data_IF_476615333514
#
_entry.id   IF_476615333514
#
_cell.length_a   1.000
_cell.length_b   1.000
_cell.length_c   1.000
_cell.angle_alpha   90.00
_cell.angle_beta   90.00
_cell.angle_gamma   90.00
#
_symmetry.space_group_name_H-M   'P 1'
#
loop_
_entity.id
_entity.type
_entity.pdbx_description
1 polymer ?
#
# COMPACT_ATOMS: atom_id res chain seq x y z
N UNK A 1 56.81 44.74 -19.30
CA UNK A 1 56.20 44.61 -17.57
C UNK A 1 55.15 44.07 -17.58
N UNK A 2 55.62 42.88 -16.57
CA UNK A 2 54.11 41.93 -16.54
C UNK A 2 53.28 42.62 -15.51
N UNK A 3 51.67 42.94 -16.01
CA UNK A 3 51.06 42.60 -15.03
C UNK A 3 49.67 41.49 -14.93
N UNK A 4 50.14 40.81 -14.25
CA UNK A 4 49.02 40.00 -14.14
C UNK A 4 48.02 40.13 -13.31
N UNK A 5 46.33 39.95 -14.21
CA UNK A 5 45.23 40.56 -13.52
C UNK A 5 45.00 39.37 -13.02
N UNK A 6 44.86 39.31 -11.33
CA UNK A 6 44.42 38.13 -10.98
C UNK A 6 42.38 38.28 -11.02
N UNK A 7 41.84 37.45 -11.85
CA UNK A 7 40.76 37.24 -11.12
C UNK A 7 40.14 36.49 -9.86
N UNK A 8 39.57 37.65 -9.14
CA UNK A 8 38.91 37.20 -7.48
C UNK A 8 37.60 36.38 -7.80
N UNK A 9 37.53 35.03 -8.26
CA UNK A 9 36.23 34.32 -7.81
C UNK A 9 35.96 34.92 -6.00
N UNK A 10 35.14 35.14 -5.75
CA UNK A 10 34.38 35.55 -4.74
C UNK A 10 33.70 34.34 -4.36
N UNK A 11 34.18 32.98 -3.54
CA UNK A 11 33.30 31.98 -3.12
C UNK A 11 32.60 33.05 -1.90
N UNK A 12 31.04 33.11 -2.68
CA UNK A 12 30.19 33.42 -1.06
C UNK A 12 29.38 31.93 -0.72
N UNK A 13 30.14 31.81 0.26
CA UNK A 13 29.58 30.25 1.55
C UNK A 13 28.74 31.22 1.96
N UNK A 14 27.43 30.96 1.38
CA UNK A 14 26.04 30.76 2.20
C UNK A 14 26.17 30.17 3.03
N UNK A 15 26.33 30.75 4.11
CA UNK A 15 26.07 30.19 5.64
C UNK A 15 25.09 29.35 5.77
N UNK A 16 24.98 28.14 5.90
CA UNK A 16 23.44 27.91 6.45
C UNK A 16 22.86 27.98 8.12
N UNK A 17 22.27 28.81 7.54
CA UNK A 17 21.68 29.15 9.06
C UNK A 17 20.26 28.10 9.68
N UNK A 18 20.86 27.31 10.31
CA UNK A 18 20.68 26.16 11.46
C UNK A 18 19.10 26.94 12.10
N UNK A 19 18.35 26.81 11.51
CA UNK A 19 17.02 27.33 12.27
C UNK A 19 16.41 25.42 12.27
N UNK A 20 16.76 25.01 13.42
CA UNK A 20 16.29 23.55 13.96
C UNK A 20 14.49 23.57 13.29
N UNK A 21 13.31 23.78 12.59
CA UNK A 21 12.25 23.24 12.29
C UNK A 21 12.31 22.16 13.04
N UNK A 22 12.00 22.25 14.71
CA UNK A 22 10.94 20.81 15.09
C UNK A 22 9.70 20.15 14.17
N UNK A 23 10.55 19.47 13.75
CA UNK A 23 9.43 18.59 13.06
C UNK A 23 8.37 18.22 13.81
N UNK A 24 7.46 19.06 14.56
CA UNK A 24 6.46 19.07 15.00
C UNK A 24 5.03 18.49 14.21
N UNK A 25 5.46 17.78 13.76
CA UNK A 25 3.95 17.22 12.55
C UNK A 25 3.74 16.13 13.41
N UNK A 26 2.40 16.05 14.40
CA UNK A 26 1.78 14.92 14.57
C UNK A 26 0.89 14.47 13.58
N UNK A 27 1.60 13.53 12.72
CA UNK A 27 0.70 13.49 11.45
C UNK A 27 -0.25 12.74 12.30
N UNK A 28 -1.79 12.84 11.51
CA UNK A 28 -2.76 12.27 11.73
C UNK A 28 -2.87 11.25 12.43
N UNK A 29 -3.26 10.66 13.58
CA UNK A 29 -3.99 9.10 14.04
C UNK A 29 -4.20 8.87 12.46
N UNK A 30 -3.76 7.48 12.26
CA UNK A 30 -4.23 6.55 10.84
C UNK A 30 -5.64 6.86 11.16
N UNK A 31 -6.40 7.22 10.42
CA UNK A 31 -7.85 6.70 9.95
C UNK A 31 -7.93 5.67 9.91
N UNK A 32 -7.96 4.79 10.96
CA UNK A 32 -8.58 3.24 10.41
C UNK A 32 -9.43 3.30 9.51
N UNK A 33 -9.53 3.09 8.07
CA UNK A 33 -10.22 2.76 7.36
C UNK A 33 -11.64 2.25 7.67
N UNK A 34 -12.45 2.72 8.10
CA UNK A 34 -13.77 2.14 8.57
C UNK A 34 -14.02 1.36 6.79
N UNK A 35 -14.33 0.50 6.78
CA UNK A 35 -14.98 -0.27 6.02
C UNK A 35 -15.88 0.90 5.44
N UNK A 36 -15.98 1.08 4.08
CA UNK A 36 -17.14 2.07 3.71
C UNK A 36 -17.98 1.89 3.82
N UNK A 37 -19.00 1.51 4.44
CA UNK A 37 -20.54 1.19 4.80
C UNK A 37 -21.48 1.13 4.06
N UNK A 38 -21.26 2.09 2.88
CA UNK A 38 -21.67 2.47 1.37
C UNK A 38 -21.34 1.60 0.50
N UNK A 39 -20.64 0.98 0.53
CA UNK A 39 -20.03 -0.20 -0.75
C UNK A 39 -20.82 -1.16 -0.42
N UNK A 40 -21.23 -1.99 -1.93
CA UNK A 40 -21.56 -3.07 -1.87
C UNK A 40 -20.66 -4.02 -1.44
N UNK A 41 -21.79 -4.99 -0.33
CA UNK A 41 -20.94 -5.98 0.25
C UNK A 41 -20.96 -7.45 -0.81
N UNK A 42 -19.78 -8.22 -0.75
CA UNK A 42 -20.44 -9.18 -1.65
C UNK A 42 -21.60 -10.27 -1.32
N UNK A 43 -22.00 -10.66 -2.27
CA UNK A 43 -23.39 -12.03 -1.89
C UNK A 43 -22.76 -13.20 -1.80
N UNK A 44 -22.80 -14.08 -0.83
CA UNK A 44 -22.54 -14.99 -0.36
C UNK A 44 -23.19 -16.42 -0.37
N UNK A 45 -23.05 -17.33 -1.12
CA UNK A 45 -23.62 -18.75 -1.47
C UNK A 45 -22.59 -19.93 -1.26
N UNK A 46 -23.27 -21.34 0.04
CA UNK A 46 -22.66 -22.19 0.32
C UNK A 46 -23.26 -23.44 -0.38
N UNK A 47 -22.32 -24.14 -1.02
CA UNK A 47 -22.41 -25.31 -1.21
C UNK A 47 -21.33 -26.72 -0.93
N UNK A 48 -21.63 -27.27 0.42
CA UNK A 48 -20.73 -28.19 1.20
C UNK A 48 -19.65 -26.94 2.06
N UNK A 49 -18.75 -27.53 1.30
CA UNK A 49 -17.55 -26.97 2.03
C UNK A 49 -17.09 -25.84 0.94
N UNK A 50 -17.68 -25.79 0.04
CA UNK A 50 -17.42 -24.59 -1.30
C UNK A 50 -18.06 -22.86 -0.64
N UNK A 51 -17.75 -22.27 -0.92
CA UNK A 51 -18.12 -20.88 -0.72
C UNK A 51 -17.89 -20.17 -2.05
N UNK A 52 -18.93 -19.26 -2.34
CA UNK A 52 -18.82 -18.36 -3.38
C UNK A 52 -19.14 -16.89 -2.76
N UNK A 53 -18.23 -15.79 -3.25
CA UNK A 53 -18.76 -14.70 -3.24
C UNK A 53 -18.43 -13.81 -4.02
N UNK A 54 -19.52 -13.05 -4.16
CA UNK A 54 -20.51 -12.15 -5.91
C UNK A 54 -20.15 -11.07 -5.56
N UNK A 55 -19.31 -9.95 -6.59
CA UNK A 55 -19.29 -8.74 -6.49
C UNK A 55 -19.49 -8.53 -8.05
N UNK A 56 -20.38 -7.36 -8.33
CA UNK A 56 -20.26 -7.04 -9.72
C UNK A 56 -20.56 -4.98 -10.05
N UNK A 57 -19.76 -4.71 -10.84
CA UNK A 57 -19.76 -3.65 -11.56
C UNK A 57 -21.14 -3.59 -12.75
N UNK A 58 -20.72 -2.41 -13.45
CA UNK A 58 -21.37 -2.65 -14.75
C UNK A 58 -21.48 -3.11 -16.14
N UNK A 59 -20.42 -3.58 -15.88
CA UNK A 59 -19.40 -4.17 -17.29
C UNK A 59 -18.88 -5.42 -16.51
N UNK A 60 -18.77 -5.98 -15.52
CA UNK A 60 -18.12 -7.18 -15.04
C UNK A 60 -18.88 -8.07 -13.69
N UNK A 61 -18.96 -9.22 -13.77
CA UNK A 61 -19.36 -10.10 -12.66
C UNK A 61 -17.94 -10.95 -11.86
N UNK A 62 -17.99 -10.79 -10.48
CA UNK A 62 -16.52 -11.67 -9.79
C UNK A 62 -17.15 -12.12 -9.00
N UNK A 63 -16.59 -13.39 -9.38
CA UNK A 63 -16.75 -14.76 -8.60
C UNK A 63 -15.49 -14.87 -8.04
N UNK A 64 -15.52 -14.60 -6.04
CA UNK A 64 -14.35 -15.29 -5.56
C UNK A 64 -14.89 -16.67 -4.91
N UNK A 65 -13.98 -18.04 -5.08
CA UNK A 65 -13.98 -19.21 -4.73
C UNK A 65 -12.58 -19.32 -3.69
N UNK A 66 -13.92 -20.03 -2.83
CA UNK A 66 -13.33 -19.98 -1.28
C UNK A 66 -13.64 -21.93 -0.73
N UNK A 67 -12.45 -22.36 -0.29
CA UNK A 67 -13.34 -23.44 0.32
C UNK A 67 -13.38 -23.26 1.47
N UNK A 68 -13.28 -23.99 2.52
CA UNK A 68 -13.72 -23.86 4.21
C UNK A 68 -13.31 -25.65 4.64
N UNK A 69 -12.44 -25.15 5.38
CA UNK A 69 -12.08 -26.18 6.32
C UNK A 69 -12.29 -26.52 7.88
N UNK A 70 -13.66 -26.83 8.32
CA UNK A 70 -13.57 -26.63 9.91
C UNK A 70 -14.23 -25.34 9.65
N UNK A 71 -14.03 -24.32 10.52
CA UNK A 71 -13.84 -23.20 10.64
C UNK A 71 -12.90 -21.82 10.10
N UNK A 72 -11.83 -22.52 9.14
CA UNK A 72 -11.06 -22.12 8.28
C UNK A 72 -11.36 -21.64 7.03
N UNK A 73 -10.81 -20.55 6.07
CA UNK A 73 -10.99 -20.63 4.91
C UNK A 73 -10.08 -20.58 4.21
N UNK A 74 -9.93 -20.98 3.08
CA UNK A 74 -9.02 -20.60 1.88
C UNK A 74 -9.51 -20.03 0.20
N UNK A 75 -9.08 -19.31 -0.13
CA UNK A 75 -8.90 -18.70 -1.26
C UNK A 75 -8.31 -19.03 -2.32
N UNK A 76 -9.17 -19.82 -3.32
CA UNK A 76 -8.87 -20.31 -4.38
C UNK A 76 -8.45 -19.46 -5.71
N UNK A 77 -9.40 -19.31 -6.21
CA UNK A 77 -9.37 -18.54 -7.67
C UNK A 77 -10.58 -17.14 -7.77
N UNK A 78 -10.50 -16.56 -8.45
CA UNK A 78 -11.49 -15.62 -9.19
C UNK A 78 -11.96 -15.97 -10.73
N UNK A 79 -13.31 -15.93 -10.67
CA UNK A 79 -14.33 -15.84 -12.23
C UNK A 79 -14.17 -14.74 -12.41
N UNK A 80 -14.17 -14.12 -13.60
CA UNK A 80 -14.12 -12.75 -14.09
C UNK A 80 -15.25 -12.82 -15.68
N UNK A 81 -16.51 -12.83 -15.50
CA UNK A 81 -16.88 -12.67 -16.53
C UNK A 81 -17.91 -11.05 -17.59
N UNK A 82 -17.56 -10.99 -18.38
CA UNK A 82 -18.04 -9.61 -18.58
C UNK A 82 -19.03 -9.83 -18.93
N UNK A 83 -20.08 -9.21 -18.74
CA UNK A 83 -22.04 -8.88 -18.78
C UNK A 83 -22.18 -8.43 -19.99
N UNK A 84 -21.37 -7.52 -21.08
CA UNK A 84 -21.84 -7.15 -21.79
C UNK A 84 -20.34 -7.22 -22.95
N UNK A 85 -20.93 -7.84 -24.33
CA UNK A 85 -20.20 -7.66 -25.63
C UNK A 85 -19.43 -9.17 -25.66
N UNK A 86 -19.73 -9.70 -25.61
CA UNK A 86 -19.51 -11.60 -25.88
C UNK A 86 -18.07 -11.93 -25.37
N UNK A 87 -17.22 -10.88 -25.01
CA UNK A 87 -16.01 -11.60 -24.37
C UNK A 87 -15.71 -12.58 -23.15
N UNK A 88 -14.64 -13.36 -23.37
CA UNK A 88 -14.44 -14.09 -22.51
C UNK A 88 -14.43 -13.82 -21.04
N UNK A 89 -14.73 -15.11 -20.16
CA UNK A 89 -14.58 -15.09 -19.26
C UNK A 89 -13.14 -15.27 -18.47
N UNK A 90 -12.21 -14.49 -17.90
CA UNK A 90 -11.11 -14.30 -17.07
C UNK A 90 -11.15 -15.73 -15.84
N UNK A 91 -10.33 -16.19 -15.74
CA UNK A 91 -10.02 -16.79 -13.91
C UNK A 91 -8.57 -16.73 -13.55
N UNK A 92 -8.39 -16.02 -12.82
CA UNK A 92 -7.31 -16.49 -11.85
C UNK A 92 -7.08 -17.12 -10.98
N UNK A 93 -6.22 -17.51 -10.72
CA UNK A 93 -5.39 -18.65 -10.02
C UNK A 93 -4.99 -17.99 -8.85
N UNK A 94 -5.05 -18.02 -7.71
CA UNK A 94 -4.20 -16.92 -6.68
C UNK A 94 -2.88 -17.78 -6.28
N UNK A 95 -2.99 -19.17 -6.11
CA UNK A 95 -1.97 -19.84 -6.22
C UNK A 95 -1.16 -20.22 -4.87
N UNK A 96 -1.71 -18.79 -4.02
CA UNK A 96 -1.50 -19.10 -2.53
C UNK A 96 -2.42 -19.65 -1.76
N UNK A 97 -1.95 -20.35 -0.50
CA UNK A 97 -2.29 -21.28 0.43
C UNK A 97 -2.94 -20.27 2.04
N UNK A 98 -3.16 -19.01 1.78
CA UNK A 98 -3.66 -18.06 2.69
C UNK A 98 -4.76 -19.01 3.21
N UNK A 99 -4.71 -19.29 4.52
CA UNK A 99 -5.62 -19.66 5.65
C UNK A 99 -6.31 -18.46 6.65
N UNK A 100 -7.94 -18.05 6.16
CA UNK A 100 -8.14 -17.66 7.00
C UNK A 100 -9.36 -17.61 8.11
N UNK A 101 -9.47 -17.13 9.56
CA UNK A 101 -10.18 -17.78 10.40
C UNK A 101 -11.37 -17.81 10.20
N UNK A 102 -11.85 -16.37 9.78
CA UNK A 102 -13.41 -15.86 9.60
C UNK A 102 -13.45 -15.59 7.90
N UNK A 103 -14.90 -15.91 7.98
CA UNK A 103 -15.22 -15.19 6.31
C UNK A 103 -14.90 -13.59 6.34
N UNK A 104 -15.22 -13.08 7.73
CA UNK A 104 -15.19 -10.95 7.72
C UNK A 104 -13.60 -11.27 7.61
N UNK A 105 -12.88 -11.85 7.76
CA UNK A 105 -10.94 -11.68 7.28
C UNK A 105 -11.38 -11.70 5.90
N UNK A 106 -11.56 -12.47 5.04
CA UNK A 106 -11.78 -12.47 3.76
C UNK A 106 -11.64 -10.71 2.96
N UNK A 107 -10.71 -9.93 2.35
CA UNK A 107 -10.73 -8.38 1.59
C UNK A 107 -11.11 -9.05 0.02
N UNK A 108 -12.51 -8.86 -0.09
CA UNK A 108 -12.05 -8.99 -1.28
C UNK A 108 -13.10 -7.85 -2.09
N UNK A 109 -12.37 -6.92 -2.67
CA UNK A 109 -13.02 -5.60 -3.43
C UNK A 109 -12.99 -5.53 -4.79
N UNK A 110 -13.47 -4.71 -5.47
CA UNK A 110 -13.86 -3.89 -6.93
C UNK A 110 -13.85 -2.27 -7.17
N UNK A 111 -13.22 -1.67 -5.97
CA UNK A 111 -13.55 -0.08 -6.05
C UNK A 111 -11.87 0.74 -5.79
N UNK A 112 -11.20 -0.29 -6.15
CA UNK A 112 -10.05 0.66 -6.17
C UNK A 112 -9.05 1.01 -7.37
N UNK A 113 -8.76 2.30 -7.29
CA UNK A 113 -8.03 2.25 -8.71
C UNK A 113 -6.56 2.43 -7.83
N UNK A 114 -5.72 1.47 -8.20
CA UNK A 114 -4.24 1.17 -7.49
C UNK A 114 -3.18 2.15 -8.20
N UNK A 115 -3.12 2.43 -9.82
CA UNK A 115 -2.49 3.02 -10.39
C UNK A 115 -3.01 4.48 -10.92
N UNK A 116 -4.30 4.66 -10.45
CA UNK A 116 -4.76 5.86 -10.81
C UNK A 116 -4.82 6.51 -12.09
N UNK A 117 -5.13 5.61 -12.70
CA UNK A 117 -5.90 5.38 -14.69
C UNK A 117 -6.81 5.69 -14.74
N UNK A 118 -8.31 5.61 -13.15
CA UNK A 118 -9.31 5.97 -13.88
C UNK A 118 -10.16 4.61 -13.89
N UNK A 119 -10.05 4.00 -13.08
CA UNK A 119 -10.39 2.49 -13.78
C UNK A 119 -10.23 1.27 -12.82
N UNK A 120 -11.52 0.49 -11.76
CA UNK A 120 -11.03 -0.21 -10.59
C UNK A 120 -10.23 -1.35 -11.19
N UNK A 121 -9.95 -1.66 -10.12
CA UNK A 121 -8.76 -2.67 -9.59
C UNK A 121 -9.93 -4.02 -8.93
N UNK A 122 -9.35 -4.96 -9.24
CA UNK A 122 -9.61 -6.44 -8.13
C UNK A 122 -8.35 -6.57 -7.06
N UNK A 123 -9.05 -6.31 -6.06
CA UNK A 123 -8.42 -6.74 -4.68
C UNK A 123 -9.06 -7.66 -4.02
N UNK A 124 -7.64 -8.14 -3.65
CA UNK A 124 -7.98 -9.78 -2.74
C UNK A 124 -6.73 -9.49 -1.55
N UNK A 125 -6.93 -9.48 -0.09
CA UNK A 125 -5.89 -9.55 1.12
C UNK A 125 -5.69 -10.92 0.40
N UNK A 126 -4.07 -10.92 1.17
CA UNK A 126 -3.08 -11.34 0.99
C UNK A 126 -2.71 -11.94 2.25
N UNK A 127 -3.13 -11.40 3.19
CA UNK A 127 -2.55 -11.35 4.47
C UNK A 127 -3.60 -10.55 4.99
N UNK A 128 -3.77 -11.29 6.59
CA UNK A 128 -4.89 -10.98 7.51
C UNK A 128 -4.53 -10.79 8.64
N UNK A 129 -4.05 -9.52 9.29
CA UNK A 129 -3.53 -9.22 11.01
C UNK A 129 -4.43 -8.24 11.69
N UNK A 130 -4.57 -8.36 12.99
CA UNK A 130 -5.28 -7.54 13.58
C UNK A 130 -5.20 -6.02 13.33
N UNK A 131 -4.03 -5.95 13.12
CA UNK A 131 -3.63 -4.27 12.60
C UNK A 131 -2.93 -4.04 11.01
N UNK A 132 -2.43 -5.31 10.80
CA UNK A 132 -1.66 -5.17 9.64
C UNK A 132 -2.36 -6.03 8.46
N UNK A 133 -2.45 -5.43 7.53
CA UNK A 133 -3.12 -6.62 6.10
C UNK A 133 -2.23 -6.42 4.75
N UNK A 134 -2.22 -7.10 3.98
CA UNK A 134 -1.79 -6.53 2.88
C UNK A 134 -2.74 -7.32 1.58
N UNK A 135 -2.38 -6.88 0.66
CA UNK A 135 -3.34 -7.58 -0.73
C UNK A 135 -2.50 -7.37 -1.68
N UNK A 136 -2.84 -8.60 -2.53
CA UNK A 136 -2.85 -8.46 -3.56
C UNK A 136 -3.85 -7.46 -5.17
N UNK A 137 -3.32 -7.04 -5.85
CA UNK A 137 -4.17 -6.24 -6.91
C UNK A 137 -3.87 -6.78 -8.06
N UNK A 138 -4.88 -6.79 -8.74
CA UNK A 138 -5.15 -7.07 -10.13
C UNK A 138 -5.42 -5.98 -10.86
N UNK A 139 -4.70 -4.78 -11.79
CA UNK A 139 -4.89 -4.13 -12.03
C UNK A 139 -5.27 -4.12 -13.74
N UNK A 140 -6.49 -3.44 -14.04
CA UNK A 140 -7.35 -3.71 -15.21
C UNK A 140 -6.57 -3.08 -16.49
N UNK A 141 -6.40 -3.63 -17.66
CA UNK A 141 -5.56 -3.47 -18.62
C UNK A 141 -6.62 -3.35 -19.72
N UNK A 142 -6.64 -1.67 -19.91
CA UNK A 142 -8.13 -1.34 -20.61
C UNK A 142 -7.71 -2.03 -22.35
N UNK A 143 -6.27 -2.29 -22.46
CA UNK A 143 -5.97 -2.59 -24.05
C UNK A 143 -6.42 -4.03 -24.41
N UNK A 144 -6.15 -4.75 -22.85
CA UNK A 144 -6.42 -6.22 -22.93
C UNK A 144 -8.35 -6.59 -22.85
N UNK A 145 -8.69 -5.71 -21.73
CA UNK A 145 -9.76 -5.80 -21.53
C UNK A 145 -9.84 -6.68 -19.95
N UNK A 146 -8.66 -7.14 -19.33
CA UNK A 146 -8.00 -8.21 -18.54
C UNK A 146 -7.64 -7.72 -17.26
N UNK A 147 -7.62 -8.42 -16.18
CA UNK A 147 -7.47 -7.75 -14.76
C UNK A 147 -5.76 -8.46 -14.76
N UNK A 148 -4.61 -7.76 -14.54
CA UNK A 148 -3.33 -7.88 -14.51
C UNK A 148 -2.51 -7.94 -12.94
N UNK A 149 -1.96 -8.96 -12.59
CA UNK A 149 -1.62 -9.09 -11.54
C UNK A 149 -0.07 -8.07 -10.87
N UNK A 150 -0.10 -7.18 -10.52
CA UNK A 150 0.79 -6.57 -9.76
C UNK A 150 1.24 -6.38 -8.68
N UNK A 151 2.56 -7.20 -8.82
CA UNK A 151 3.40 -7.93 -7.64
C UNK A 151 3.95 -6.64 -7.13
N UNK A 152 4.21 -5.55 -7.37
CA UNK A 152 4.51 -4.13 -6.05
C UNK A 152 3.69 -3.88 -5.39
N UNK A 153 2.78 -4.58 -5.09
CA UNK A 153 1.78 -4.25 -4.51
C UNK A 153 1.51 -4.92 -3.45
N UNK A 154 2.17 -6.42 -3.54
CA UNK A 154 1.44 -7.04 -3.18
C UNK A 154 2.15 -7.34 -1.17
N UNK A 155 3.02 -6.37 -0.99
CA UNK A 155 3.97 -6.01 0.05
C UNK A 155 3.92 -4.77 1.14
N UNK A 156 3.22 -4.38 0.07
CA UNK A 156 2.44 -2.65 1.19
C UNK A 156 1.49 -2.99 1.79
N UNK A 157 2.04 -2.99 3.52
CA UNK A 157 0.93 -2.86 3.97
C UNK A 157 -0.29 -1.58 4.39
N UNK A 158 -1.36 -2.53 4.45
CA UNK A 158 -2.70 -1.09 4.33
C UNK A 158 -2.40 -0.07 4.14
N UNK A 159 -2.57 -0.62 2.15
CA UNK A 159 -2.45 0.42 1.25
C UNK A 159 -3.77 1.43 1.19
N UNK A 160 -3.61 2.57 1.42
CA UNK A 160 -4.62 3.86 0.89
C UNK A 160 -4.26 4.97 -0.21
N UNK A 161 -5.10 4.48 -0.76
CA UNK A 161 -5.04 5.24 -2.69
C UNK A 161 -5.38 6.48 -2.46
N UNK A 162 -4.36 7.65 -2.51
CA UNK A 162 -5.37 9.03 -2.50
C UNK A 162 -4.83 9.86 -4.20
N UNK A 163 -6.17 9.36 -4.92
CA UNK A 163 -6.03 9.69 -6.42
C UNK A 163 -5.81 11.46 -6.81
N UNK A 164 -6.04 12.19 -5.53
CA UNK A 164 -5.22 13.25 -5.69
C UNK A 164 -4.18 14.21 -5.69
N UNK A 165 -3.00 12.98 -5.51
CA UNK A 165 -1.75 13.21 -5.17
C UNK A 165 -1.39 12.25 -5.99
N UNK A 166 -1.76 11.18 -6.29
CA UNK A 166 -1.16 9.50 -6.96
C UNK A 166 -0.49 9.22 -5.96
N UNK A 167 -1.06 9.09 -4.57
CA UNK A 167 0.11 8.11 -3.47
C UNK A 167 -0.46 7.64 -2.85
N UNK A 168 0.02 5.90 -2.85
CA UNK A 168 -0.11 5.24 -2.04
C UNK A 168 0.69 5.08 -0.57
N UNK A 169 -0.33 5.77 0.33
CA UNK A 169 -0.35 6.08 1.83
C UNK A 169 -0.34 4.47 1.98
N UNK A 170 0.92 4.16 3.34
CA UNK A 170 0.81 2.84 4.20
C UNK A 170 1.28 2.95 5.88
N UNK A 171 0.30 3.33 6.44
CA UNK A 171 1.25 2.94 8.33
C UNK A 171 0.75 1.58 8.88
N UNK A 172 1.48 1.01 9.00
CA UNK A 172 1.82 -0.15 9.68
C UNK A 172 2.72 -0.26 11.37
N UNK A 173 2.71 -1.17 12.20
CA UNK A 173 3.72 -1.83 12.59
C UNK A 173 4.00 -2.92 13.12
N UNK A 174 5.14 -3.08 13.62
CA UNK A 174 5.83 -4.17 14.12
C UNK A 174 5.74 -4.45 15.73
N UNK A 175 5.02 -5.49 16.08
CA UNK A 175 5.29 -5.66 17.55
C UNK A 175 4.73 -3.83 18.41
N UNK A 176 5.00 -3.98 19.71
CA UNK A 176 4.81 -2.88 20.55
C UNK A 176 5.76 -1.51 20.23
N UNK A 177 6.68 -1.73 19.36
CA UNK A 177 8.00 -1.18 19.26
C UNK A 177 8.34 -0.38 18.25
N UNK A 178 7.88 -0.80 16.90
CA UNK A 178 7.87 -0.17 15.51
C UNK A 178 6.71 0.44 14.60
N UNK A 179 6.97 1.64 14.50
CA UNK A 179 5.70 1.82 13.58
C UNK A 179 6.42 2.57 12.24
N UNK A 180 5.62 2.40 11.33
CA UNK A 180 6.09 3.55 9.99
C UNK A 180 4.91 3.86 9.38
N UNK A 181 4.96 4.95 8.80
CA UNK A 181 4.06 5.80 8.04
C UNK A 181 5.01 6.06 6.37
N UNK A 182 4.84 5.43 5.50
CA UNK A 182 5.58 5.12 3.87
C UNK A 182 4.66 5.73 3.06
N UNK A 183 4.98 6.08 2.19
CA UNK A 183 4.06 7.11 1.08
C UNK A 183 5.36 6.12 -0.34
N UNK A 184 3.89 5.85 -1.12
CA UNK A 184 4.77 5.21 -2.51
C UNK A 184 3.83 5.56 -3.65
N UNK A 185 4.96 5.38 -4.63
CA UNK A 185 4.26 6.71 -6.07
C UNK A 185 4.43 5.62 -7.01
N UNK A 186 3.84 5.72 -8.30
CA UNK A 186 4.30 5.05 -9.58
C UNK A 186 5.24 5.79 -10.21
N UNK A 187 6.31 5.21 -10.57
CA UNK A 187 7.53 5.22 -11.45
C UNK A 187 7.67 4.50 -12.82
N UNK A 188 6.99 4.78 -13.58
CA UNK A 188 6.21 3.96 -14.97
C UNK A 188 5.94 2.55 -14.41
N UNK A 189 6.11 1.25 -14.51
CA UNK A 189 5.49 0.34 -14.45
C UNK A 189 5.38 -0.49 -13.13
N UNK A 190 6.51 0.40 -12.22
CA UNK A 190 6.45 -0.14 -10.79
C UNK A 190 6.28 1.08 -9.36
N UNK A 191 6.00 1.28 -8.39
CA UNK A 191 5.70 1.15 -7.39
C UNK A 191 6.94 1.54 -6.86
N UNK A 192 7.36 2.34 -6.05
CA UNK A 192 8.18 2.94 -5.50
C UNK A 192 8.47 3.74 -4.15
N UNK A 193 8.95 3.28 -2.92
CA UNK A 193 8.82 4.09 -1.62
C UNK A 193 9.48 5.74 -2.03
N UNK A 194 8.31 6.82 -1.72
CA UNK A 194 8.99 7.80 -1.76
C UNK A 194 9.82 8.26 -0.79
N UNK A 195 8.88 8.29 0.44
CA UNK A 195 9.40 8.20 2.17
C UNK A 195 8.86 7.52 2.93
N UNK A 196 9.93 7.04 4.09
CA UNK A 196 9.45 6.24 4.86
C UNK A 196 10.14 7.00 6.21
N UNK A 197 8.58 6.97 7.51
CA UNK A 197 9.02 7.37 8.79
C UNK A 197 9.25 6.49 9.40
N UNK A 198 10.10 5.93 10.18
CA UNK A 198 10.14 4.66 11.07
C UNK A 198 10.34 5.62 12.50
N UNK A 199 9.60 4.98 13.48
CA UNK A 199 9.06 5.57 14.62
C UNK A 199 9.84 3.78 15.52
N UNK A 200 10.63 3.58 16.32
CA UNK A 200 11.45 2.38 17.15
C UNK A 200 11.64 2.96 18.93
N UNK A 201 10.75 2.24 19.12
CA UNK A 201 10.80 2.84 20.70
C UNK A 201 11.98 1.99 21.82
N UNK A 202 11.99 0.27 21.47
CA UNK A 202 12.85 -0.35 21.94
C UNK A 202 14.35 -0.58 21.36
N UNK A 203 15.11 0.78 20.68
CA UNK A 203 15.68 1.05 20.32
C UNK A 203 17.41 0.72 21.58
N UNK A 204 17.54 -0.48 21.11
CA UNK A 204 19.14 -0.44 22.30
C UNK A 204 20.11 0.57 22.68
N UNK A 205 20.39 0.99 23.70
CA UNK A 205 21.09 2.05 24.04
C UNK A 205 20.58 3.86 23.95
N UNK A 206 18.87 3.74 23.17
CA UNK A 206 18.52 5.13 23.28
C UNK A 206 17.89 5.56 24.33
N UNK A 207 17.92 6.80 24.77
CA UNK A 207 17.64 7.76 26.23
C UNK A 207 15.97 8.52 25.51
N UNK A 208 15.64 7.94 24.41
CA UNK A 208 14.22 8.57 23.87
C UNK A 208 13.77 7.40 22.71
N UNK A 209 12.85 8.11 22.17
CA UNK A 209 11.92 7.38 20.85
C UNK A 209 13.03 7.59 19.61
N UNK A 210 13.43 6.91 18.80
CA UNK A 210 14.32 7.14 18.36
C UNK A 210 13.82 7.05 16.39
N UNK A 211 13.85 7.73 15.40
CA UNK A 211 13.10 7.80 14.07
C UNK A 211 14.26 7.71 13.44
N UNK A 212 13.81 6.57 12.17
CA UNK A 212 14.37 6.97 11.06
C UNK A 212 13.87 7.41 10.00
N UNK A 213 14.39 8.28 9.39
CA UNK A 213 13.56 8.87 7.82
C UNK A 213 14.33 8.18 6.17
N UNK A 214 13.54 7.55 5.45
CA UNK A 214 14.10 7.23 4.26
C UNK A 214 13.28 8.10 3.40
N UNK A 215 14.20 8.51 2.07
CA UNK A 215 13.20 9.40 1.41
C UNK A 215 14.55 8.98 0.18
N UNK A 216 13.67 9.02 -0.95
CA UNK A 216 13.71 8.77 -2.16
C UNK A 216 14.58 10.03 -3.26
N UNK A 217 15.67 10.37 -2.92
CA UNK A 217 16.07 11.92 -3.24
C UNK A 217 17.08 11.53 -4.75
N UNK A 218 16.81 12.39 -6.42
CA UNK A 218 17.68 11.92 -7.46
C UNK A 218 17.58 10.63 -7.70
N UNK A 219 16.67 9.89 -7.63
CA UNK A 219 16.91 8.26 -7.59
C UNK A 219 18.13 7.43 -6.72
N UNK A 220 18.02 8.10 -5.84
CA UNK A 220 19.19 7.18 -4.26
C UNK A 220 18.40 7.62 -3.15
N UNK A 221 18.12 6.97 -2.68
CA UNK A 221 17.45 6.69 -1.21
C UNK A 221 18.70 7.54 -0.14
N UNK A 222 17.99 8.62 0.82
CA UNK A 222 18.93 9.06 1.75
C UNK A 222 18.49 8.76 3.07
N UNK A 223 19.03 8.41 3.57
CA UNK A 223 18.43 8.17 5.30
C UNK A 223 19.15 8.90 6.24
N UNK A 224 18.29 9.14 7.19
CA UNK A 224 18.97 9.72 8.16
C UNK A 224 17.83 9.45 9.29
N UNK A 225 18.95 9.41 10.61
CA UNK A 225 18.11 9.00 11.97
C UNK A 225 18.13 10.35 12.90
N UNK A 226 17.54 10.38 13.89
CA UNK A 226 17.45 11.16 15.18
C UNK A 226 16.81 10.54 15.94
N UNK A 227 16.74 11.37 17.58
CA UNK A 227 16.40 10.73 18.88
C UNK A 227 15.61 11.84 18.95
N UNK A 228 14.25 11.48 19.45
CA UNK A 228 13.33 12.61 20.63
C UNK A 228 13.43 12.25 21.87
N UNK A 229 14.00 13.07 23.06
CA UNK A 229 14.20 12.65 24.36
C UNK A 229 12.35 12.38 24.77
N UNK A 230 12.42 11.37 25.69
CA UNK A 230 11.15 11.58 26.53
C UNK A 230 11.39 12.72 27.27
N UNK A 231 9.89 13.16 27.20
CA UNK A 231 9.53 14.28 28.18
C UNK A 231 9.51 13.90 29.72
N UNK A 232 10.60 14.22 30.41
CA UNK A 232 11.07 13.93 32.28
C UNK A 232 9.97 14.32 32.73
#
# INVERSE_FOLDING_TARGET
MNRFLTILVAMTILACDKKQKQIGTKFPEPKVETLDDTLPRPSIDYQGNLLRMTLGDSANKFELFCTKDGDHFTVDSVLIAALHAGKSAQKINLGWNETYLSLDEIGFSIYDDANFDGHNDLTINNYAGNYTSSSSFWLFDEKSGEFVHEPSLDSIYNPGFEPSTKRILSSWHAGLSTFSDDIYIWKGNKVVLLESITENRDFPQADGTHYSVKRLVNGKYIEKDSIAKKPD
#
